data_IF_216412662007
#
_entry.id   IF_216412662007
#
_cell.length_a   1.000
_cell.length_b   1.000
_cell.length_c   1.000
_cell.angle_alpha   90.00
_cell.angle_beta   90.00
_cell.angle_gamma   90.00
#
_symmetry.space_group_name_H-M   'P 1'
#
loop_
_entity.id
_entity.type
_entity.pdbx_description
1 polymer ?
#
# COMPACT_ATOMS: atom_id res chain seq x y z
N UNK A 1 14.77 0.00 -3.06
CA UNK A 1 14.27 0.19 -4.82
C UNK A 1 13.07 -0.37 -4.68
N UNK A 2 12.16 0.43 -5.06
CA UNK A 2 10.67 -0.10 -5.74
C UNK A 2 10.04 0.69 -5.06
N UNK A 3 10.20 1.33 -3.96
CA UNK A 3 8.97 2.42 -3.89
C UNK A 3 9.01 3.67 -4.75
N UNK A 4 7.72 3.92 -4.79
CA UNK A 4 7.90 5.86 -5.52
C UNK A 4 7.14 6.87 -4.96
N UNK A 5 7.27 7.83 -5.12
CA UNK A 5 5.91 9.09 -5.07
C UNK A 5 5.05 9.32 -5.49
N UNK A 6 4.00 8.83 -5.70
CA UNK A 6 3.15 9.45 -6.18
C UNK A 6 1.64 9.62 -5.62
N UNK A 7 0.69 10.06 -6.11
CA UNK A 7 -1.07 10.97 -5.91
C UNK A 7 -1.80 9.06 -5.10
N UNK A 8 -2.08 9.77 -4.09
CA UNK A 8 -3.44 8.66 -3.65
C UNK A 8 -4.33 9.19 -3.69
N UNK A 9 -5.37 8.94 -3.31
CA UNK A 9 -6.91 9.76 -3.71
C UNK A 9 -7.58 8.83 -1.31
N UNK A 10 -7.56 9.84 -1.07
CA UNK A 10 -8.00 10.30 0.70
C UNK A 10 -9.80 9.31 0.50
N UNK A 11 -9.97 8.65 1.75
CA UNK A 11 -11.64 8.53 1.38
C UNK A 11 -12.25 9.94 1.54
N UNK A 12 -12.07 10.85 2.12
CA UNK A 12 -12.79 12.07 1.66
C UNK A 12 -12.11 12.77 0.55
N UNK A 13 -12.29 11.76 -0.56
CA UNK A 13 -11.47 12.37 -2.15
C UNK A 13 -10.81 12.97 -2.61
N UNK A 14 -9.97 13.29 -1.52
CA UNK A 14 -8.46 14.23 -1.75
C UNK A 14 -7.42 13.92 -2.31
N UNK A 15 -6.96 14.16 -2.79
CA UNK A 15 -5.46 13.47 -3.28
C UNK A 15 -4.08 14.41 -3.24
N UNK A 16 -3.81 13.42 -2.52
CA UNK A 16 -2.49 13.60 -1.83
C UNK A 16 -1.05 13.00 -2.35
N UNK A 17 0.05 13.65 -1.86
CA UNK A 17 1.34 12.44 -2.68
C UNK A 17 1.68 11.27 -1.63
N UNK A 18 1.62 10.16 -1.72
CA UNK A 18 1.77 8.98 -1.05
C UNK A 18 3.02 8.22 -1.37
N UNK A 19 3.41 6.88 -0.87
CA UNK A 19 4.30 6.19 -1.01
C UNK A 19 3.68 5.11 -1.84
N UNK A 20 4.06 4.79 -3.20
CA UNK A 20 3.20 3.73 -4.16
C UNK A 20 5.03 2.61 -3.77
N UNK A 21 3.88 1.35 -4.49
CA UNK A 21 5.05 -0.12 -4.52
C UNK A 21 4.39 -0.02 -6.01
N UNK A 22 5.78 -0.38 -6.98
CA UNK A 22 5.59 -0.77 -8.26
C UNK A 22 4.87 -2.00 -7.98
N UNK A 23 4.07 -2.23 -9.62
CA UNK A 23 3.13 -3.43 -9.74
C UNK A 23 4.60 -4.94 -9.87
N UNK A 24 5.63 -4.89 -10.19
CA UNK A 24 6.39 -5.96 -10.25
C UNK A 24 7.09 -6.42 -9.20
N UNK A 25 6.74 -5.54 -7.79
CA UNK A 25 7.02 -6.06 -6.21
C UNK A 25 6.28 -6.56 -5.62
N UNK A 26 4.70 -6.33 -5.68
CA UNK A 26 3.99 -7.34 -5.26
C UNK A 26 3.74 -8.75 -5.96
N UNK A 27 4.24 -9.17 -7.42
CA UNK A 27 4.03 -10.10 -8.49
C UNK A 27 4.66 -11.54 -6.76
N UNK A 28 3.70 -12.43 -6.65
CA UNK A 28 4.38 -13.94 -5.86
C UNK A 28 4.22 -13.40 -4.49
N UNK A 29 4.15 -12.18 -4.27
CA UNK A 29 3.96 -11.58 -2.65
C UNK A 29 2.63 -12.12 -2.21
N UNK A 30 2.59 -12.06 -0.59
CA UNK A 30 0.95 -12.14 -0.06
C UNK A 30 0.03 -11.17 -0.41
N UNK A 31 -1.44 -11.35 -0.80
CA UNK A 31 -2.33 -10.17 -0.85
C UNK A 31 -2.88 -10.16 0.60
N UNK A 32 -2.63 -8.91 1.09
CA UNK A 32 -2.93 -8.42 2.29
C UNK A 32 -4.04 -7.49 2.64
N UNK A 33 -4.86 -6.95 1.56
CA UNK A 33 -5.74 -6.07 1.52
C UNK A 33 -6.74 -6.43 2.55
N UNK A 34 -7.27 -7.63 3.00
CA UNK A 34 -8.01 -7.71 3.74
C UNK A 34 -7.69 -7.70 5.47
N UNK A 35 -6.24 -7.01 5.63
CA UNK A 35 -6.26 -6.63 6.94
C UNK A 35 -6.70 -5.20 7.16
N UNK A 36 -6.99 -4.44 6.42
CA UNK A 36 -7.21 -2.96 6.13
C UNK A 36 -5.98 -2.06 6.58
N UNK A 37 -4.81 -2.49 7.01
CA UNK A 37 -3.66 -1.64 7.54
C UNK A 37 -2.56 -2.75 7.72
N UNK A 38 -1.21 -1.89 7.37
CA UNK A 38 0.06 -2.59 7.46
C UNK A 38 0.05 -3.04 9.03
N UNK A 39 -0.18 -2.14 10.30
CA UNK A 39 0.10 -2.05 11.10
C UNK A 39 -0.67 -3.40 12.07
N UNK A 40 -2.15 -3.96 11.61
CA UNK A 40 -2.93 -5.12 11.78
C UNK A 40 -2.14 -6.87 10.78
N UNK A 41 -1.68 -5.94 9.68
CA UNK A 41 -1.10 -7.12 9.10
C UNK A 41 0.27 -7.51 10.27
N UNK A 42 1.28 -6.81 10.45
CA UNK A 42 2.38 -6.64 11.39
C UNK A 42 2.05 -7.45 12.45
N UNK A 43 1.20 -7.05 12.87
CA UNK A 43 1.04 -7.84 14.32
C UNK A 43 0.45 -9.10 14.53
N UNK A 44 -0.57 -9.58 12.93
CA UNK A 44 -1.09 -10.69 12.85
C UNK A 44 -0.20 -11.99 12.21
N UNK A 45 0.94 -11.88 12.25
CA UNK A 45 2.12 -12.26 11.18
C UNK A 45 3.09 -12.38 12.67
#
# INVERSE_FOLDING_TARGET
>A
PGLSIGKVKLADSSEVLGVLGEPILCEGQKEITNFGSWRRYASAA
#
